data_IF_964273435365
#
_entry.id   IF_964273435365
#
_cell.length_a   1.000
_cell.length_b   1.000
_cell.length_c   1.000
_cell.angle_alpha   90.00
_cell.angle_beta   90.00
_cell.angle_gamma   90.00
#
_symmetry.space_group_name_H-M   'P 1'
#
loop_
_entity.id
_entity.type
_entity.pdbx_description
1 polymer ?
#
# COMPACT_ATOMS: atom_id res chain seq x y z
N UNK A 1 -10.94 18.97 -6.24
CA UNK A 1 -12.35 18.10 -5.77
C UNK A 1 -12.32 16.86 -5.69
N UNK A 2 -11.26 16.20 -4.95
CA UNK A 2 -10.60 14.85 -5.43
C UNK A 2 -11.18 14.24 -3.46
N UNK A 3 -10.99 15.17 -3.04
CA UNK A 3 -10.89 14.09 -1.13
C UNK A 3 -11.80 13.47 -1.01
N UNK A 4 -13.36 13.74 -1.28
CA UNK A 4 -14.50 12.59 -1.17
C UNK A 4 -14.36 11.50 -1.45
N UNK A 5 -14.16 11.49 -3.06
CA UNK A 5 -13.69 9.90 -3.49
C UNK A 5 -12.57 9.11 -3.04
N UNK A 6 -11.39 9.88 -2.88
CA UNK A 6 -10.43 9.95 -2.19
C UNK A 6 -10.46 9.21 -0.24
N UNK A 7 -11.74 9.56 0.08
CA UNK A 7 -11.82 9.15 1.34
C UNK A 7 -12.79 7.94 1.28
N UNK A 8 -13.82 8.45 0.33
CA UNK A 8 -14.59 7.06 0.03
C UNK A 8 -13.61 5.54 -0.02
N UNK A 9 -12.77 5.88 -1.19
CA UNK A 9 -12.02 4.60 -1.82
C UNK A 9 -10.79 3.95 -0.43
N UNK A 10 -10.21 5.08 0.67
CA UNK A 10 -9.72 4.70 2.02
C UNK A 10 -11.04 4.00 2.67
N UNK A 11 -11.54 4.38 2.84
CA UNK A 11 -12.90 3.07 3.95
C UNK A 11 -12.94 1.93 3.03
N UNK A 12 -13.06 2.24 1.40
CA UNK A 12 -13.25 0.63 1.01
C UNK A 12 -11.61 -0.28 1.15
N UNK A 13 -10.96 0.42 0.63
CA UNK A 13 -9.34 -0.08 1.16
C UNK A 13 -9.65 -0.96 2.65
N UNK A 14 -9.79 -0.09 3.33
CA UNK A 14 -9.80 -0.13 5.18
C UNK A 14 -10.67 -1.40 5.39
N UNK A 15 -11.96 -1.61 5.24
CA UNK A 15 -13.25 -2.61 4.70
C UNK A 15 -12.41 -3.89 4.25
N UNK A 16 -11.34 -3.54 3.15
CA UNK A 16 -11.20 -4.73 2.53
C UNK A 16 -10.68 -5.81 3.06
N UNK A 17 -9.03 -5.08 3.29
CA UNK A 17 -7.94 -5.53 4.37
C UNK A 17 -8.75 -6.29 5.69
N UNK A 18 -9.70 -5.32 6.49
CA UNK A 18 -10.52 -5.98 7.37
C UNK A 18 -11.63 -6.56 7.76
N UNK A 19 -11.61 -7.27 6.43
CA UNK A 19 -12.69 -8.46 6.68
C UNK A 19 -11.71 -9.24 6.21
N UNK A 20 -10.64 -9.32 5.95
CA UNK A 20 -9.77 -10.49 6.09
C UNK A 20 -9.19 -10.51 4.03
N UNK A 21 -8.80 -9.73 3.69
CA UNK A 21 -8.05 -9.90 2.56
C UNK A 21 -6.89 -10.18 2.69
N UNK A 22 -6.04 -11.66 2.16
CA UNK A 22 -4.85 -12.32 2.57
C UNK A 22 -3.93 -11.49 1.63
N UNK A 23 -2.77 -10.84 1.94
CA UNK A 23 -2.15 -10.00 0.99
C UNK A 23 -0.84 -10.42 1.39
N UNK A 24 0.24 -10.50 0.51
CA UNK A 24 1.68 -10.88 0.58
C UNK A 24 2.45 -10.20 1.37
N UNK A 25 2.48 -9.95 2.53
CA UNK A 25 3.28 -9.45 3.40
C UNK A 25 4.58 -9.49 3.30
N UNK A 26 5.15 -10.89 2.70
CA UNK A 26 6.73 -11.46 2.73
C UNK A 26 6.35 -12.04 1.14
N UNK A 27 7.70 -12.12 0.79
CA UNK A 27 9.02 -11.13 1.08
C UNK A 27 9.21 -10.08 1.11
N UNK A 28 9.51 -9.46 2.43
CA UNK A 28 10.16 -8.12 1.99
C UNK A 28 11.23 -7.78 1.42
N UNK A 29 10.68 -6.64 0.03
CA UNK A 29 12.14 -6.33 -0.67
C UNK A 29 13.58 -6.25 -0.28
N UNK A 30 14.55 -7.14 0.30
CA UNK A 30 15.43 -5.93 1.05
C UNK A 30 16.12 -5.11 -0.30
N UNK A 31 16.34 -6.15 -1.16
CA UNK A 31 17.47 -5.29 -2.15
C UNK A 31 16.15 -4.25 -3.35
N UNK A 32 17.24 -3.18 -4.26
CA UNK A 32 16.59 -2.50 -5.10
C UNK A 32 15.95 -3.37 -6.09
N UNK A 33 16.80 -4.42 -6.20
CA UNK A 33 16.22 -5.48 -7.61
C UNK A 33 15.21 -6.23 -7.16
N UNK A 34 15.12 -6.86 -5.92
CA UNK A 34 13.53 -7.26 -5.55
C UNK A 34 12.23 -5.96 -6.25
N UNK A 35 12.87 -5.17 -5.27
CA UNK A 35 11.83 -4.18 -4.80
C UNK A 35 11.19 -3.76 -6.48
N UNK A 36 12.66 -3.23 -7.74
CA UNK A 36 12.54 -3.18 -8.75
C UNK A 36 11.37 -4.14 -9.51
N UNK A 37 11.89 -5.49 -9.39
CA UNK A 37 10.93 -6.75 -9.66
C UNK A 37 9.30 -6.81 -9.46
N UNK A 38 9.35 -6.39 -7.70
CA UNK A 38 7.55 -5.98 -7.60
C UNK A 38 7.26 -5.06 -8.01
N UNK A 39 7.65 -4.05 -8.50
CA UNK A 39 7.25 -2.80 -9.23
C UNK A 39 6.99 -3.02 -10.46
N UNK A 40 7.54 -3.86 -11.16
CA UNK A 40 7.19 -3.98 -12.37
C UNK A 40 5.81 -5.14 -12.50
N UNK A 41 6.10 -5.91 -11.52
CA UNK A 41 4.83 -7.35 -11.49
C UNK A 41 3.37 -6.14 -11.74
N UNK A 42 3.50 -5.04 -10.60
CA UNK A 42 2.65 -4.36 -10.43
C UNK A 42 2.12 -3.62 -11.57
N UNK A 43 2.40 -3.03 -12.29
CA UNK A 43 2.08 -2.37 -13.11
C UNK A 43 2.11 -2.76 -14.28
N UNK A 44 1.98 -4.63 -14.43
CA UNK A 44 1.35 -5.59 -15.06
C UNK A 44 -0.13 -5.67 -15.12
N UNK A 45 -0.42 -5.57 -13.67
CA UNK A 45 -1.80 -5.31 -13.51
C UNK A 45 -2.58 -4.40 -13.70
N UNK A 46 -3.96 -4.40 -14.45
CA UNK A 46 -4.86 -3.62 -14.66
C UNK A 46 -5.15 -2.57 -13.42
N UNK A 47 -5.42 -1.45 -14.52
CA UNK A 47 -5.22 -0.41 -13.22
C UNK A 47 -6.79 -0.19 -12.33
N UNK A 48 -7.29 -0.40 -13.16
CA UNK A 48 -8.23 -1.05 -11.92
C UNK A 48 -9.33 -1.90 -10.99
N UNK A 49 -7.90 -3.37 -11.09
CA UNK A 49 -7.66 -3.89 -10.14
C UNK A 49 -7.01 -3.55 -8.92
N UNK A 50 -7.84 -3.16 -7.89
CA UNK A 50 -7.65 -2.71 -6.79
C UNK A 50 -7.14 -3.57 -5.57
N UNK A 51 -7.82 -4.74 -5.48
CA UNK A 51 -7.70 -6.15 -5.05
C UNK A 51 -6.06 -6.64 -5.42
N UNK A 52 -5.63 -7.17 -6.38
CA UNK A 52 -4.77 -7.51 -6.87
C UNK A 52 -3.44 -6.52 -6.64
N UNK A 53 -3.53 -5.50 -6.66
CA UNK A 53 -2.71 -4.89 -6.36
C UNK A 53 -2.34 -4.38 -4.75
N UNK A 54 -4.04 -4.46 -4.09
CA UNK A 54 -3.19 -4.57 -2.39
C UNK A 54 -2.33 -5.89 -2.05
N UNK A 55 -2.99 -6.93 -2.64
CA UNK A 55 -2.56 -8.38 -2.26
C UNK A 55 -1.08 -8.21 -2.47
N UNK A 56 -0.79 -7.67 -3.90
CA UNK A 56 0.79 -7.92 -4.54
C UNK A 56 1.84 -6.99 -3.79
N UNK A 57 1.03 -5.97 -3.43
CA UNK A 57 1.78 -4.40 -2.34
C UNK A 57 1.86 -5.25 -1.02
N UNK A 58 0.93 -6.40 -0.64
CA UNK A 58 1.30 -6.78 0.98
C UNK A 58 0.45 -5.64 1.62
N UNK A 59 -0.48 -5.08 1.26
CA UNK A 59 -1.62 -4.31 2.23
C UNK A 59 -1.78 -4.81 3.53
N UNK A 60 -1.58 -4.03 4.79
CA UNK A 60 -2.76 -4.20 6.08
C UNK A 60 -2.56 -3.00 6.37
N UNK A 61 -3.76 -3.23 7.33
CA UNK A 61 -4.53 -2.45 8.06
C UNK A 61 -3.79 -1.76 9.22
N UNK A 62 -2.94 -2.61 9.43
CA UNK A 62 -2.04 -2.56 10.80
C UNK A 62 -0.43 -2.49 10.92
N UNK A 63 -0.14 -1.87 11.63
CA UNK A 63 2.07 -2.16 11.72
C UNK A 63 2.27 -3.50 11.44
N UNK A 64 3.43 -3.34 10.84
CA UNK A 64 3.91 -4.72 10.69
C UNK A 64 5.39 -4.78 10.63
N UNK A 65 5.79 -6.15 11.40
CA UNK A 65 7.12 -6.07 11.35
C UNK A 65 7.70 -5.98 12.65
N UNK A 66 9.07 -6.22 13.79
CA UNK A 66 9.76 -6.01 14.41
C UNK A 66 9.62 -4.43 14.93
N UNK A 67 10.12 -3.80 13.75
CA UNK A 67 10.28 -2.17 13.63
C UNK A 67 8.86 -1.07 13.72
N UNK A 68 7.53 -1.82 13.91
CA UNK A 68 5.93 -1.90 13.50
C UNK A 68 5.97 -0.80 12.91
N UNK A 69 6.91 -0.80 11.39
CA UNK A 69 6.35 -0.23 10.11
C UNK A 69 5.52 0.19 9.55
N UNK A 70 5.42 1.48 9.25
CA UNK A 70 3.81 1.96 8.99
C UNK A 70 3.99 3.15 7.80
N UNK A 71 3.23 3.22 6.98
CA UNK A 71 2.54 4.33 6.21
C UNK A 71 3.61 5.71 6.37
N UNK A 72 3.39 5.85 7.64
CA UNK A 72 3.24 7.77 8.17
C UNK A 72 4.77 7.75 8.41
N UNK A 73 5.89 6.27 8.74
CA UNK A 73 6.88 6.81 8.26
C UNK A 73 7.40 6.72 6.87
N UNK A 74 6.70 6.11 6.07
CA UNK A 74 7.44 5.76 4.43
C UNK A 74 7.18 7.14 3.70
N UNK A 75 8.51 7.11 2.65
CA UNK A 75 9.32 8.38 2.05
C UNK A 75 7.81 8.84 1.05
N UNK A 76 7.25 7.54 0.44
CA UNK A 76 6.11 7.34 -0.49
C UNK A 76 4.21 8.48 0.40
N UNK A 77 4.34 8.65 1.75
CA UNK A 77 3.20 9.32 2.36
C UNK A 77 3.47 10.49 2.62
N UNK A 78 2.04 10.53 2.11
CA UNK A 78 1.84 12.47 1.84
C UNK A 78 1.04 12.87 3.05
N UNK A 79 1.10 13.24 4.11
CA UNK A 79 0.55 13.50 5.63
C UNK A 79 -0.52 14.10 5.35
N UNK A 80 -0.85 14.97 4.71
CA UNK A 80 -1.73 16.17 4.16
C UNK A 80 -2.98 15.70 3.20
N UNK A 81 -3.02 14.12 2.66
CA UNK A 81 -3.71 14.08 1.79
C UNK A 81 -3.85 12.44 2.03
N UNK A 82 -3.00 11.62 3.38
CA UNK A 82 -3.27 10.65 3.96
C UNK A 82 -3.65 9.49 2.44
N UNK A 83 -1.79 9.69 1.72
CA UNK A 83 -2.12 9.23 0.41
C UNK A 83 -0.56 8.25 -0.01
N UNK A 84 -0.57 6.91 -0.42
CA UNK A 84 0.56 6.84 -1.00
C UNK A 84 1.08 7.35 -2.57
N UNK A 85 2.28 8.18 -2.48
CA UNK A 85 2.82 8.65 -4.05
C UNK A 85 3.37 7.68 -5.12
N UNK A 86 3.70 6.38 -4.25
CA UNK A 86 4.16 5.24 -4.89
C UNK A 86 3.26 5.12 -7.00
N UNK A 87 3.93 5.41 -7.39
CA UNK A 87 3.29 5.45 -9.00
C UNK A 87 2.57 4.16 -9.05
N UNK A 88 2.55 3.38 -9.30
CA UNK A 88 2.52 1.69 -8.86
C UNK A 88 0.91 1.94 -8.60
N UNK A 89 1.25 2.35 -7.07
CA UNK A 89 0.11 2.37 -6.34
C UNK A 89 -0.86 3.55 -6.25
N UNK A 90 -0.33 4.81 -6.53
CA UNK A 90 -1.01 5.73 -6.34
C UNK A 90 -2.81 5.61 -5.77
N UNK A 91 -2.93 5.16 -4.07
CA UNK A 91 -4.05 4.97 -3.70
C UNK A 91 -4.30 5.63 -2.40
N UNK A 92 -5.18 6.36 -1.75
CA UNK A 92 -5.58 6.69 -0.49
C UNK A 92 -5.00 6.08 0.86
N UNK A 93 -4.34 5.84 1.83
CA UNK A 93 -3.75 4.94 2.84
C UNK A 93 -4.23 5.21 4.23
N UNK A 94 -4.43 4.76 5.18
CA UNK A 94 -4.09 5.43 6.25
C UNK A 94 -2.79 5.78 7.01
N UNK A 95 -2.59 5.98 8.17
CA UNK A 95 -1.30 6.48 8.39
C UNK A 95 -0.28 5.18 9.32
N UNK A 96 -1.09 4.44 10.42
CA UNK A 96 -1.15 3.20 10.71
C UNK A 96 -1.19 2.05 9.63
N UNK A 97 -1.54 2.31 8.70
CA UNK A 97 -1.31 0.78 7.52
C UNK A 97 -0.16 0.55 7.22
N UNK A 98 0.79 -0.56 6.32
CA UNK A 98 1.20 -1.58 6.00
C UNK A 98 1.63 -1.55 4.79
N UNK A 99 2.83 -1.37 3.97
CA UNK A 99 2.78 -2.24 2.60
C UNK A 99 4.00 -2.81 2.96
N UNK A 100 4.64 -4.22 2.01
CA UNK A 100 5.56 -4.40 1.78
C UNK A 100 6.82 -3.47 0.67
N UNK A 101 5.70 -2.87 -0.08
CA UNK A 101 7.22 -1.49 -0.75
C UNK A 101 7.40 -0.71 -0.07
N UNK A 102 7.17 -0.60 1.65
CA UNK A 102 7.68 0.02 2.59
C UNK A 102 9.28 0.76 2.39
N UNK A 103 9.60 1.91 2.81
CA UNK A 103 10.71 2.69 2.64
C UNK A 103 11.07 3.90 3.40
N UNK A 104 12.11 3.82 3.59
CA UNK A 104 12.60 4.96 4.41
C UNK A 104 13.74 5.81 3.68
#
# INVERSE_FOLDING_TARGET
MHTDEENKLRVHIGEVLANGLETQLEPFPETHKEFAELLADLRELPKDDLNAKLVLSGFADKPYGPDQMRCLECMYYLVHRKWCDLPELAVPVEPDWYCRLWRI
#
